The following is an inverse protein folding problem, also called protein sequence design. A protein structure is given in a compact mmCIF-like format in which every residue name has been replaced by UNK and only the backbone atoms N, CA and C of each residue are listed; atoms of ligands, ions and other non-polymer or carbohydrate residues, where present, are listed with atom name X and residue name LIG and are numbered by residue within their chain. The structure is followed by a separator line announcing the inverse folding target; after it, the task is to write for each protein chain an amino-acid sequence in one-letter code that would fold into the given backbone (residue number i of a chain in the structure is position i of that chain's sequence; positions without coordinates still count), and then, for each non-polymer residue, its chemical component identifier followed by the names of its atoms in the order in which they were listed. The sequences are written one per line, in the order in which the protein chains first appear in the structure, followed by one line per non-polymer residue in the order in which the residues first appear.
data_IF_320311670201
#
_entry.id   IF_320311670201
#
_cell.length_a   1.000
_cell.length_b   1.000
_cell.length_c   1.000
_cell.angle_alpha   90.00
_cell.angle_beta   90.00
_cell.angle_gamma   90.00
#
_symmetry.space_group_name_H-M   'P 1'
#
loop_
_entity.id
_entity.type
_entity.pdbx_description
1 polymer ?
#
# COMPACT_ATOMS: atom_id res chain seq x y z
N UNK A 1 11.12 4.94 -27.62
CA UNK A 1 10.81 3.45 -27.93
C UNK A 1 11.66 3.43 -29.59
N UNK A 2 11.57 3.58 -30.55
CA UNK A 2 12.14 3.10 -31.58
C UNK A 2 13.60 3.34 -31.67
N UNK A 3 14.19 3.97 -31.40
CA UNK A 3 15.90 4.14 -30.74
C UNK A 3 16.34 2.92 -30.24
N UNK A 4 15.49 2.12 -29.00
CA UNK A 4 16.11 0.71 -28.21
C UNK A 4 15.42 -0.28 -29.05
N UNK A 5 14.50 -0.08 -29.69
CA UNK A 5 14.45 -1.37 -31.00
C UNK A 5 15.56 -1.46 -31.80
N UNK A 6 16.23 -0.22 -32.95
CA UNK A 6 17.05 0.06 -33.46
C UNK A 6 18.50 -0.62 -32.63
N UNK A 7 19.11 -0.23 -31.58
CA UNK A 7 20.01 -0.20 -30.94
C UNK A 7 19.91 -1.96 -30.50
N UNK A 8 19.10 -2.50 -30.16
CA UNK A 8 18.65 -3.85 -30.09
C UNK A 8 19.06 -4.53 -31.16
N UNK A 9 18.43 -3.87 -32.05
CA UNK A 9 17.91 -5.39 -33.54
C UNK A 9 19.92 -5.02 -33.97
N UNK A 10 20.12 -3.53 -34.12
CA UNK A 10 21.55 -3.75 -34.66
C UNK A 10 22.98 -4.13 -33.54
N UNK A 11 22.41 -4.69 -32.55
CA UNK A 11 24.12 -4.74 -31.38
C UNK A 11 24.42 -3.40 -30.84
N UNK A 12 24.09 -2.10 -31.25
CA UNK A 12 24.68 -1.43 -30.46
C UNK A 12 24.57 -0.69 -28.66
N UNK A 13 25.43 -2.39 -28.20
CA UNK A 13 25.44 -1.99 -26.68
C UNK A 13 25.51 -1.09 -25.96
N UNK A 14 26.22 0.01 -26.11
CA UNK A 14 26.62 0.95 -25.55
C UNK A 14 25.39 2.11 -25.21
N UNK A 15 24.94 1.93 -26.72
CA UNK A 15 24.01 2.98 -27.14
C UNK A 15 22.63 2.48 -26.35
N UNK A 16 22.32 1.28 -26.08
CA UNK A 16 21.21 -0.07 -25.76
C UNK A 16 21.54 0.45 -23.85
N UNK A 17 22.56 0.23 -23.82
CA UNK A 17 22.83 0.61 -21.80
C UNK A 17 22.40 1.85 -21.30
N UNK A 18 22.54 2.98 -22.71
CA UNK A 18 22.19 3.93 -21.81
C UNK A 18 21.05 4.51 -22.08
N UNK A 19 20.15 4.22 -23.47
CA UNK A 19 18.71 4.07 -23.42
C UNK A 19 17.67 3.25 -22.69
N UNK A 20 18.45 2.24 -21.89
CA UNK A 20 17.70 1.37 -20.81
C UNK A 20 17.73 2.39 -19.65
N UNK A 21 18.71 3.19 -19.26
CA UNK A 21 18.91 4.00 -18.43
C UNK A 21 17.78 5.03 -18.54
N UNK A 22 17.94 6.04 -19.15
CA UNK A 22 16.81 6.60 -19.73
C UNK A 22 15.65 6.23 -19.31
N UNK A 23 15.10 5.09 -19.70
CA UNK A 23 13.73 4.45 -19.71
C UNK A 23 13.52 4.19 -18.60
N UNK A 24 14.32 3.72 -17.42
CA UNK A 24 14.36 3.18 -16.47
C UNK A 24 14.21 4.56 -15.61
N UNK A 25 15.07 5.95 -15.80
CA UNK A 25 14.43 7.08 -15.23
C UNK A 25 13.38 7.39 -15.52
N UNK A 26 12.50 7.10 -16.82
CA UNK A 26 10.96 7.61 -16.75
C UNK A 26 10.12 6.76 -16.30
N UNK A 27 10.30 5.33 -15.62
CA UNK A 27 9.78 4.56 -14.80
C UNK A 27 9.73 4.60 -13.88
N UNK A 28 8.68 4.59 -12.97
CA UNK A 28 8.85 4.07 -11.45
C UNK A 28 9.78 3.02 -11.34
N UNK A 29 11.33 2.96 -10.37
CA UNK A 29 11.88 2.06 -9.74
C UNK A 29 11.22 1.59 -8.47
N UNK A 30 11.17 3.19 -8.42
CA UNK A 30 10.35 3.00 -6.42
C UNK A 30 9.06 3.08 -5.99
N UNK A 31 8.48 2.88 -5.09
CA UNK A 31 6.94 3.59 -4.82
C UNK A 31 7.20 4.64 -4.34
N UNK A 32 8.16 5.35 -3.90
CA UNK A 32 8.01 6.53 -3.24
C UNK A 32 8.25 7.84 -3.75
N UNK A 33 8.83 7.77 -5.28
CA UNK A 33 9.06 8.43 -6.19
C UNK A 33 8.08 9.13 -6.79
N UNK A 34 7.51 10.34 -6.76
CA UNK A 34 6.66 11.08 -7.89
C UNK A 34 6.78 10.84 -9.51
N UNK A 35 5.90 10.03 -9.78
CA UNK A 35 6.04 9.75 -11.71
C UNK A 35 6.76 11.05 -12.46
N UNK A 36 7.70 10.76 -12.79
CA UNK A 36 8.20 12.41 -13.49
C UNK A 36 7.54 12.71 -14.70
N UNK A 37 6.58 11.68 -15.18
CA UNK A 37 5.55 11.81 -16.09
C UNK A 37 4.47 11.45 -16.00
N UNK A 38 3.30 11.98 -16.01
CA UNK A 38 2.26 12.15 -15.58
C UNK A 38 1.10 10.83 -16.24
N UNK A 39 2.10 11.18 -17.66
CA UNK A 39 1.19 9.84 -18.77
C UNK A 39 1.60 8.51 -18.86
N UNK A 40 2.97 8.31 -18.32
CA UNK A 40 3.09 7.53 -18.34
C UNK A 40 2.74 6.20 -18.07
N UNK A 41 1.34 5.87 -17.28
CA UNK A 41 0.30 5.13 -17.15
C UNK A 41 -0.05 4.35 -18.63
N UNK A 42 -0.46 5.80 -19.62
CA UNK A 42 -0.92 5.45 -20.70
C UNK A 42 -0.32 4.85 -21.81
N UNK A 43 1.30 4.54 -21.83
CA UNK A 43 2.53 3.72 -22.54
C UNK A 43 2.37 2.53 -21.99
N UNK A 44 1.75 2.20 -20.63
CA UNK A 44 1.95 0.81 -20.31
C UNK A 44 2.40 -0.11 -20.85
N UNK A 45 1.49 -0.70 -21.92
CA UNK A 45 0.88 -1.90 -22.80
C UNK A 45 2.33 -1.79 -23.91
N UNK A 46 2.34 -0.15 -24.31
CA UNK A 46 3.97 -0.43 -25.30
C UNK A 46 5.10 -0.41 -24.60
N UNK A 47 5.23 -0.37 -23.50
CA UNK A 47 6.87 -0.39 -22.50
C UNK A 47 6.80 -1.76 -22.40
N UNK A 48 5.62 -2.26 -21.92
CA UNK A 48 5.99 -3.99 -21.57
C UNK A 48 6.00 -4.48 -22.63
N UNK A 49 5.63 -4.45 -23.77
CA UNK A 49 5.51 -4.88 -24.86
C UNK A 49 7.05 -4.70 -25.45
N UNK A 50 7.80 -3.70 -25.62
CA UNK A 50 8.48 -2.99 -25.43
C UNK A 50 10.05 -4.05 -24.81
N UNK A 51 9.81 -3.75 -23.28
CA UNK A 51 10.60 -4.95 -22.77
C UNK A 51 10.77 -6.15 -22.85
N UNK A 52 9.69 -6.55 -23.51
CA UNK A 52 9.80 -8.09 -23.79
C UNK A 52 10.37 -8.29 -25.01
N UNK A 53 10.18 -7.41 -26.38
CA UNK A 53 10.96 -7.41 -27.46
C UNK A 53 12.48 -7.36 -27.40
N UNK A 54 12.81 -6.11 -26.34
CA UNK A 54 14.48 -5.94 -26.15
C UNK A 54 15.01 -6.48 -24.65
N UNK A 55 14.43 -7.60 -24.38
CA UNK A 55 14.86 -8.25 -22.77
C UNK A 55 14.75 -7.28 -22.11
N UNK A 56 14.39 -6.14 -21.64
CA UNK A 56 14.40 -5.09 -20.51
C UNK A 56 13.74 -5.87 -19.69
N UNK A 57 14.50 -6.23 -18.22
CA UNK A 57 13.19 -7.20 -17.87
C UNK A 57 12.82 -6.34 -16.44
N UNK A 58 13.68 -5.04 -15.83
CA UNK A 58 13.65 -3.95 -15.19
C UNK A 58 12.56 -3.31 -15.67
N UNK A 59 11.82 -3.00 -16.55
CA UNK A 59 10.55 -1.93 -16.84
C UNK A 59 9.46 -3.00 -16.76
N UNK A 60 9.71 -4.63 -16.65
CA UNK A 60 7.97 -5.20 -16.85
C UNK A 60 7.45 -5.24 -15.31
N UNK A 61 8.07 -5.03 -14.17
CA UNK A 61 7.56 -5.03 -13.26
C UNK A 61 6.63 -3.69 -13.18
N UNK A 62 7.24 -2.43 -13.28
CA UNK A 62 6.53 -0.99 -13.12
C UNK A 62 5.47 -0.81 -14.32
N UNK A 63 5.58 -1.88 -15.47
CA UNK A 63 4.45 -1.33 -16.65
C UNK A 63 3.20 -2.39 -16.60
N UNK A 64 3.54 -3.97 -15.69
CA UNK A 64 2.81 -4.42 -15.30
C UNK A 64 1.61 -3.97 -14.76
N UNK A 65 2.38 -3.34 -13.48
CA UNK A 65 1.88 -2.60 -12.51
C UNK A 65 0.83 -1.88 -12.93
N UNK A 66 1.22 -0.90 -13.74
CA UNK A 66 0.65 0.43 -14.39
C UNK A 66 -0.51 -0.25 -15.28
N UNK A 67 -0.41 -0.81 -16.05
CA UNK A 67 -1.49 -2.02 -16.84
C UNK A 67 -2.53 -2.24 -16.17
N UNK A 68 -2.45 -2.97 -14.96
CA UNK A 68 -3.50 -3.89 -14.05
C UNK A 68 -3.74 -2.80 -13.17
N UNK A 69 -3.99 -1.96 -12.63
CA UNK A 69 -4.75 -1.03 -12.74
C UNK A 69 -5.76 -0.10 -13.44
N UNK A 70 -5.40 -0.32 -14.67
CA UNK A 70 -5.94 0.48 -15.68
C UNK A 70 -6.88 -0.49 -16.45
N UNK A 71 -8.39 -0.02 -16.23
CA UNK A 71 -9.37 -0.29 -16.88
C UNK A 71 -8.98 -1.40 -18.69
N UNK A 72 -9.47 -2.92 -18.83
CA UNK A 72 -9.32 -3.34 -19.66
C UNK A 72 -7.42 -3.95 -19.80
N UNK A 73 -6.97 -3.57 -18.94
CA UNK A 73 -5.94 -2.98 -19.23
C UNK A 73 -4.91 -2.44 -19.92
N UNK A 74 -5.43 -1.46 -20.13
CA UNK A 74 -4.86 -0.10 -20.97
C UNK A 74 -4.89 -0.90 -22.76
N UNK A 75 -4.86 -1.72 -22.81
CA UNK A 75 -4.80 -2.72 -24.42
C UNK A 75 -5.34 -2.36 -25.64
N UNK A 76 -6.39 -1.20 -25.14
CA UNK A 76 -7.19 -0.70 -25.99
C UNK A 76 -6.02 0.57 -26.74
N UNK A 77 -5.06 0.75 -26.03
CA UNK A 77 -4.01 1.46 -26.90
C UNK A 77 -2.85 0.76 -27.59
N UNK A 78 -2.77 -0.25 -27.49
CA UNK A 78 -2.09 -0.89 -28.12
C UNK A 78 -2.50 -1.39 -29.67
N UNK A 79 -1.29 -0.82 -30.75
CA UNK A 79 -1.20 -0.95 -31.84
C UNK A 79 -1.34 -2.60 -32.59
N UNK A 80 -2.28 -3.29 -33.56
CA UNK A 80 -2.04 -4.53 -33.93
C UNK A 80 -0.67 -5.35 -34.10
N UNK A 81 0.37 -4.42 -34.45
CA UNK A 81 1.77 -4.85 -34.06
C UNK A 81 2.32 -5.28 -32.88
N UNK A 82 1.81 -4.55 -32.19
CA UNK A 82 2.42 -4.87 -30.77
C UNK A 82 1.41 -6.14 -30.22
N UNK A 83 1.85 -8.05 -30.14
CA UNK A 83 1.29 -8.58 -29.85
C UNK A 83 1.80 -8.93 -27.89
N UNK A 84 1.13 -8.72 -27.37
CA UNK A 84 0.89 -9.53 -25.83
C UNK A 84 0.74 -11.21 -25.65
N UNK A 85 1.56 -11.98 -25.57
CA UNK A 85 1.44 -13.44 -25.59
C UNK A 85 0.21 -13.72 -24.23
N UNK A 86 -0.36 -14.80 -24.56
CA UNK A 86 -1.09 -15.52 -23.46
C UNK A 86 -0.65 -15.42 -22.33
N UNK A 87 0.58 -16.02 -22.03
CA UNK A 87 1.52 -15.75 -20.68
C UNK A 87 1.22 -14.17 -19.91
N UNK A 88 1.59 -13.41 -20.71
CA UNK A 88 1.26 -12.66 -20.16
C UNK A 88 0.09 -11.53 -19.41
N UNK A 89 -1.24 -12.22 -20.48
CA UNK A 89 -2.45 -11.84 -20.41
C UNK A 89 -2.70 -12.70 -18.94
N UNK A 90 -2.82 -13.75 -18.83
CA UNK A 90 -2.84 -14.56 -17.52
C UNK A 90 -1.70 -13.80 -16.37
N UNK A 91 -0.62 -13.57 -16.32
CA UNK A 91 0.32 -12.65 -15.57
C UNK A 91 -0.52 -11.90 -14.99
N UNK A 92 -1.17 -10.65 -15.64
CA UNK A 92 -1.95 -9.60 -15.72
C UNK A 92 -2.97 -9.46 -14.50
N UNK A 93 -3.48 -10.54 -15.29
CA UNK A 93 -5.41 -10.84 -14.57
C UNK A 93 -4.63 -11.58 -13.02
N UNK A 94 -3.52 -12.33 -12.87
CA UNK A 94 -3.03 -12.89 -11.43
C UNK A 94 -2.50 -10.88 -10.55
N UNK A 95 -1.75 -10.60 -11.59
CA UNK A 95 -1.42 -9.18 -10.88
C UNK A 95 -2.78 -8.37 -10.24
N UNK A 96 -3.67 -8.30 -10.72
CA UNK A 96 -4.56 -7.31 -10.52
C UNK A 96 -5.29 -8.20 -9.58
N UNK A 97 -5.53 -9.58 -9.45
CA UNK A 97 -6.25 -10.47 -8.26
C UNK A 97 -5.60 -10.35 -7.30
N UNK A 98 -4.84 -10.04 -7.38
CA UNK A 98 -3.59 -9.94 -5.95
C UNK A 98 -3.67 -8.29 -5.64
N UNK A 99 -3.65 -7.71 -6.32
CA UNK A 99 -3.65 -6.11 -5.92
C UNK A 99 -4.75 -5.71 -5.45
N UNK A 100 -6.05 -6.33 -5.97
CA UNK A 100 -7.59 -6.08 -5.37
C UNK A 100 -7.91 -6.77 -4.24
N UNK A 101 -7.59 -8.06 -4.08
CA UNK A 101 -7.49 -8.42 -2.72
C UNK A 101 -6.70 -8.37 -1.77
N UNK A 102 -5.46 -7.69 -2.31
CA UNK A 102 -4.58 -7.01 -0.74
C UNK A 102 -5.41 -5.23 -0.49
N UNK A 103 -5.72 -5.16 -1.61
CA UNK A 103 -6.90 -3.62 -1.15
C UNK A 103 -7.52 -3.77 -0.24
N UNK A 104 -8.48 -4.68 -0.72
CA UNK A 104 -9.50 -5.88 -0.10
C UNK A 104 -9.25 -5.97 1.62
N UNK A 105 -8.02 -6.42 1.77
CA UNK A 105 -7.79 -6.83 3.07
C UNK A 105 -7.13 -5.13 3.98
N UNK A 106 -6.50 -4.29 3.23
CA UNK A 106 -6.37 -3.22 3.99
C UNK A 106 -7.88 -2.41 3.88
N UNK A 107 -8.29 -2.19 3.48
CA UNK A 107 -9.37 -1.07 3.24
C UNK A 107 -10.38 -1.47 3.92
N UNK A 108 -11.27 -2.58 3.81
CA UNK A 108 -12.34 -2.94 3.78
C UNK A 108 -12.84 -2.77 4.65
N UNK A 109 -12.30 -3.34 6.62
CA UNK A 109 -12.54 -3.18 7.83
C UNK A 109 -11.61 -2.44 8.49
N UNK A 110 -11.79 -2.04 9.68
CA UNK A 110 -10.73 -1.66 10.66
C UNK A 110 -10.22 -2.94 11.18
N UNK A 111 -8.41 -3.04 10.92
CA UNK A 111 -8.36 -4.41 11.95
C UNK A 111 -8.61 -4.66 13.06
N UNK A 112 -9.30 -5.64 13.62
CA UNK A 112 -9.92 -5.98 14.96
C UNK A 112 -8.92 -6.18 16.19
N UNK A 113 -7.39 -6.36 15.12
CA UNK A 113 -6.21 -6.78 15.63
C UNK A 113 -5.77 -5.40 16.41
N UNK A 114 -6.03 -4.36 15.68
CA UNK A 114 -5.15 -3.31 15.93
C UNK A 114 -5.61 -2.50 17.44
N UNK A 115 -4.91 -2.88 18.03
CA UNK A 115 -4.83 -2.12 19.31
C UNK A 115 -4.05 -0.72 20.02
N UNK A 116 -4.96 0.18 20.60
CA UNK A 116 -4.49 1.44 20.79
C UNK A 116 -3.05 1.21 21.48
N UNK A 117 -2.09 1.82 21.37
CA UNK A 117 -0.79 1.98 21.81
C UNK A 117 -1.06 2.56 22.78
N UNK A 118 -2.02 3.45 23.27
CA UNK A 118 -2.41 4.34 24.41
C UNK A 118 -2.91 3.49 25.36
N UNK A 119 -4.01 2.39 24.78
CA UNK A 119 -4.58 1.64 25.92
C UNK A 119 -4.01 1.04 27.22
N UNK A 120 -2.97 1.40 27.51
CA UNK A 120 -2.08 0.59 28.99
C UNK A 120 -3.83 1.13 30.21
N UNK A 121 -4.33 -0.06 30.35
CA UNK A 121 -5.10 -0.23 31.76
C UNK A 121 -6.30 -0.38 32.21
N UNK A 122 -6.80 -0.93 30.95
CA UNK A 122 -8.08 -1.90 31.09
C UNK A 122 -7.87 -3.18 32.13
N UNK A 123 -8.46 -2.74 33.61
CA UNK A 123 -8.53 -3.69 34.15
C UNK A 123 -8.62 -4.92 33.50
N UNK A 124 -8.30 -6.50 33.37
CA UNK A 124 -8.90 -7.57 33.06
C UNK A 124 -10.01 -8.46 34.46
N UNK A 125 -11.04 -7.84 33.98
CA UNK A 125 -12.46 -7.89 35.23
C UNK A 125 -12.30 -9.94 35.17
N UNK A 126 -11.35 -10.32 35.71
CA UNK A 126 -11.18 -11.74 36.21
C UNK A 126 -11.60 -12.18 37.18
N UNK A 127 -13.03 -12.11 37.27
CA UNK A 127 -13.52 -12.30 38.47
C UNK A 127 -13.57 -13.87 39.14
N UNK A 128 -13.10 -13.90 39.71
CA UNK A 128 -12.73 -15.05 40.77
C UNK A 128 -11.82 -14.76 42.44
N UNK A 129 -12.47 -14.55 43.56
CA UNK A 129 -13.49 -15.57 44.44
C UNK A 129 -13.11 -15.43 45.66
N UNK A 130 -13.38 -14.63 46.43
CA UNK A 130 -13.74 -14.61 47.79
C UNK A 130 -12.38 -14.71 48.93
N UNK A 131 -12.73 -14.26 49.93
CA UNK A 131 -12.22 -14.46 51.53
C UNK A 131 -10.80 -14.32 52.01
N UNK A 132 -11.06 -13.51 53.18
CA UNK A 132 -11.52 -13.01 54.36
C UNK A 132 -10.55 -12.02 54.91
N UNK A 133 -11.24 -11.24 56.19
CA UNK A 133 -10.42 -10.16 56.76
C UNK A 133 -9.51 -9.94 57.53
N UNK A 134 -9.05 -8.88 58.18
CA UNK A 134 -7.72 -8.15 59.37
C UNK A 134 -6.70 -7.98 58.20
N UNK A 135 -6.08 -6.85 58.80
CA UNK A 135 -6.10 -5.80 60.16
C UNK A 135 -5.72 -3.93 59.90
N UNK A 136 -6.11 -3.33 60.33
CA UNK A 136 -5.92 -2.65 60.13
C UNK A 136 -4.60 -1.91 60.48
N UNK A 137 -3.63 -0.93 60.00
CA UNK A 137 -2.23 -0.33 60.68
C UNK A 137 -2.29 1.13 59.64
N UNK A 138 -2.73 2.31 60.66
CA UNK A 138 -2.68 3.67 60.64
C UNK A 138 -1.24 4.30 59.62
N UNK A 139 -1.36 4.81 58.75
CA UNK A 139 -0.40 5.80 58.54
C UNK A 139 -1.10 6.93 57.12
N UNK A 140 -1.11 8.03 57.75
CA UNK A 140 -0.76 9.31 57.70
C UNK A 140 -1.10 9.85 56.42
N UNK A 141 -1.51 10.67 55.99
CA UNK A 141 -1.75 11.42 54.30
C UNK A 141 -0.62 11.70 54.08
N UNK A 142 0.43 12.06 53.96
CA UNK A 142 0.76 12.94 52.57
C UNK A 142 0.51 13.56 51.88
N UNK A 143 0.26 14.63 51.37
CA UNK A 143 -0.56 15.06 50.51
C UNK A 143 0.68 15.48 49.00
N UNK A 144 1.02 15.13 48.42
CA UNK A 144 1.71 15.24 47.36
C UNK A 144 1.71 15.16 46.00
N UNK A 145 0.87 16.02 45.52
CA UNK A 145 0.20 16.91 44.31
C UNK A 145 0.94 16.75 43.00
N UNK A 146 0.53 15.35 42.30
CA UNK A 146 1.46 15.49 41.12
C UNK A 146 0.09 15.34 40.11
N UNK A 147 -0.59 16.61 40.38
CA UNK A 147 -1.47 16.40 38.87
C UNK A 147 -1.16 16.72 37.89
N UNK A 148 -0.34 16.07 37.31
CA UNK A 148 0.31 16.14 35.58
C UNK A 148 -0.61 15.36 35.40
N UNK A 149 -1.51 16.80 35.11
CA UNK A 149 -2.81 16.64 33.49
C UNK A 149 -2.03 15.69 32.46
N UNK A 150 -1.52 14.45 32.28
CA UNK A 150 -1.63 13.69 31.02
C UNK A 150 -2.94 14.10 30.16
N UNK A 151 -2.99 15.25 29.57
CA UNK A 151 -4.54 15.09 27.95
C UNK A 151 -3.84 13.96 27.90
N UNK A 152 -4.78 13.35 28.26
CA UNK A 152 -4.71 11.69 27.39
C UNK A 152 -5.47 11.21 26.19
N UNK A 153 -4.78 11.16 25.65
CA UNK A 153 -5.49 11.41 23.99
C UNK A 153 -6.22 10.77 23.55
N UNK A 154 -7.72 10.59 23.95
CA UNK A 154 -8.44 9.36 24.24
C UNK A 154 -8.79 9.09 22.60
N UNK A 155 -8.32 7.77 22.52
CA UNK A 155 -8.59 6.94 21.33
C UNK A 155 -10.22 6.59 21.51
N UNK A 156 -11.30 6.78 20.70
CA UNK A 156 -12.55 6.70 20.75
C UNK A 156 -12.66 5.04 20.90
N UNK A 157 -13.77 4.30 21.58
CA UNK A 157 -14.04 3.30 21.70
C UNK A 157 -14.31 2.42 20.13
N UNK A 158 -13.67 1.30 20.27
CA UNK A 158 -13.94 0.57 18.46
C UNK A 158 -15.15 0.59 17.75
N UNK A 159 -16.07 0.43 18.57
CA UNK A 159 -17.42 0.90 17.85
C UNK A 159 -17.42 2.12 17.03
N UNK A 160 -17.23 3.34 17.82
CA UNK A 160 -17.19 4.46 17.49
C UNK A 160 -15.83 4.42 16.33
N UNK A 161 -14.41 3.93 15.99
CA UNK A 161 -13.50 4.05 15.06
C UNK A 161 -14.23 3.01 13.77
N UNK A 162 -15.07 2.04 14.45
CA UNK A 162 -15.04 1.03 12.41
C UNK A 162 -16.30 2.09 12.28
N UNK A 163 -17.41 3.18 12.70
CA UNK A 163 -17.92 4.35 11.78
C UNK A 163 -17.12 5.03 11.41
N UNK A 164 -16.46 5.30 11.83
CA UNK A 164 -15.30 6.54 11.92
C UNK A 164 -14.79 6.58 9.89
N UNK A 165 -14.23 4.53 10.60
CA UNK A 165 -13.53 4.08 9.28
C UNK A 165 -14.13 3.99 8.12
N UNK A 166 -15.51 3.19 8.30
CA UNK A 166 -16.82 3.37 7.05
C UNK A 166 -16.66 4.87 6.40
N UNK A 167 -16.77 6.04 6.89
CA UNK A 167 -17.03 7.59 6.45
C UNK A 167 -15.73 7.56 6.13
N UNK A 168 -14.85 7.58 6.35
CA UNK A 168 -13.27 7.83 6.07
C UNK A 168 -12.93 7.26 4.14
N UNK A 169 -13.42 5.83 4.60
CA UNK A 169 -12.77 4.48 3.42
C UNK A 169 -14.28 4.54 2.47
N UNK A 170 -15.21 4.13 2.92
CA UNK A 170 -16.28 3.70 2.30
C UNK A 170 -16.98 5.07 1.35
N UNK A 171 -17.52 5.93 2.65
CA UNK A 171 -18.56 7.02 2.25
C UNK A 171 -17.76 8.16 0.98
N UNK A 172 -16.57 8.18 1.48
CA UNK A 172 -15.35 9.09 0.85
C UNK A 172 -15.31 8.48 -0.89
N UNK A 173 -15.72 7.25 -0.74
CA UNK A 173 -15.46 6.90 -2.54
C UNK A 173 -13.51 6.06 -2.45
N UNK A 174 -13.02 6.33 -1.69
CA UNK A 174 -11.45 6.10 -1.23
C UNK A 174 -11.41 4.35 -1.99
N UNK A 175 -12.67 3.65 -0.90
CA UNK A 175 -12.33 2.38 -1.42
C UNK A 175 -12.42 1.30 -2.73
N UNK A 176 -13.37 2.55 -3.34
CA UNK A 176 -13.98 2.24 -4.71
C UNK A 176 -13.14 2.66 -5.89
N UNK A 177 -12.41 3.95 -5.54
CA UNK A 177 -11.12 4.92 -6.56
C UNK A 177 -10.20 3.81 -6.35
N UNK A 178 -9.51 3.06 -5.30
CA UNK A 178 -8.16 2.51 -5.38
C UNK A 178 -8.45 1.09 -5.56
N UNK A 179 -9.68 0.22 -6.11
CA UNK A 179 -9.89 -1.01 -6.15
C UNK A 179 -9.19 -1.37 -6.39
N UNK A 180 -8.01 -1.49 -7.36
CA UNK A 180 -7.26 -2.43 -8.44
C UNK A 180 -5.60 -1.68 -8.63
N UNK A 181 -5.88 -0.40 -7.35
CA UNK A 181 -4.67 0.30 -7.11
C UNK A 181 -4.26 0.30 -5.50
N UNK A 182 -4.02 -1.01 -5.15
CA UNK A 182 -3.71 -0.82 -3.21
C UNK A 182 -2.16 0.21 -3.16
N UNK A 183 -1.50 0.30 -3.96
CA UNK A 183 -0.21 1.61 -3.31
C UNK A 183 -0.45 3.02 -3.24
N UNK A 184 -1.27 3.25 -4.58
CA UNK A 184 -2.05 5.06 -4.34
C UNK A 184 -3.02 4.57 -3.32
N UNK A 185 -4.26 3.89 -2.92
CA UNK A 185 -5.16 3.89 -1.85
C UNK A 185 -4.29 3.73 -0.66
N UNK A 186 -3.35 3.09 -0.25
CA UNK A 186 -2.81 3.20 0.90
C UNK A 186 -1.58 4.59 0.77
N UNK A 187 -1.47 5.00 -0.18
CA UNK A 187 -1.06 6.33 -0.36
C UNK A 187 -1.87 7.45 0.17
N UNK A 188 -2.60 7.37 -0.62
CA UNK A 188 -4.38 8.38 0.03
C UNK A 188 -4.53 7.98 1.37
N UNK A 189 -4.42 6.83 1.99
CA UNK A 189 -5.35 6.54 3.49
C UNK A 189 -3.87 6.92 4.52
N UNK A 190 -2.73 7.07 4.01
CA UNK A 190 -1.97 7.85 4.78
C UNK A 190 -1.47 9.53 4.69
N UNK A 191 -2.43 9.81 3.90
CA UNK A 191 -2.19 11.10 3.47
C UNK A 191 -3.55 12.06 3.86
N UNK A 192 -4.70 10.96 4.10
CA UNK A 192 -6.20 11.44 4.92
C UNK A 192 -6.00 12.41 5.83
N UNK A 193 -7.21 13.36 5.95
CA UNK A 193 -7.17 14.23 7.00
C UNK A 193 -8.23 12.99 7.79
N UNK A 194 -7.48 12.66 9.00
CA UNK A 194 -8.20 11.77 10.21
C UNK A 194 -8.67 12.56 11.16
N UNK A 195 -9.95 11.99 11.24
CA UNK A 195 -11.13 12.52 11.98
C UNK A 195 -10.32 12.58 13.52
N UNK A 196 -11.01 12.91 14.71
CA UNK A 196 -10.37 13.13 15.95
C UNK A 196 -10.93 11.61 17.04
N UNK A 197 -11.39 10.73 15.94
CA UNK A 197 -11.55 9.06 16.43
C UNK A 197 -10.32 8.37 16.89
N UNK A 198 -9.25 8.55 16.29
CA UNK A 198 -8.08 8.10 16.65
C UNK A 198 -7.13 9.25 17.47
N UNK A 199 -6.38 9.01 18.60
CA UNK A 199 -4.86 9.40 18.99
C UNK A 199 -4.12 9.58 18.08
N UNK A 200 -3.09 10.38 18.36
CA UNK A 200 -2.20 10.66 17.13
C UNK A 200 -1.16 9.81 16.74
N UNK A 201 -0.74 8.97 18.40
CA UNK A 201 0.25 7.65 18.34
C UNK A 201 -0.47 6.68 17.37
N UNK A 202 -2.69 6.16 17.36
CA UNK A 202 -2.77 5.66 16.46
C UNK A 202 -2.78 5.76 15.12
N UNK A 203 -2.46 7.33 14.76
CA UNK A 203 -2.78 7.33 13.14
C UNK A 203 -1.11 7.19 12.62
N UNK A 204 -0.06 7.18 13.97
CA UNK A 204 1.24 7.64 13.36
C UNK A 204 1.54 5.90 13.43
N UNK A 205 1.30 4.99 14.24
CA UNK A 205 1.32 3.47 13.49
C UNK A 205 0.50 3.28 12.83
N UNK A 206 -0.32 3.58 11.91
CA UNK A 206 -1.12 2.99 10.82
C UNK A 206 -0.34 3.27 9.58
N UNK A 207 0.55 4.53 9.76
CA UNK A 207 0.71 5.37 8.58
C UNK A 207 2.52 4.58 8.22
N UNK A 208 2.82 3.82 9.88
CA UNK A 208 3.94 3.25 9.77
C UNK A 208 3.53 1.59 8.99
N UNK A 209 2.67 1.23 9.74
CA UNK A 209 2.25 -0.06 9.07
C UNK A 209 1.78 -0.11 7.46
N UNK A 210 1.23 0.96 6.98
CA UNK A 210 1.09 1.23 5.82
C UNK A 210 1.96 1.23 4.36
N UNK A 211 2.81 1.73 5.16
CA UNK A 211 4.01 1.93 4.55
C UNK A 211 5.06 0.81 4.26
N UNK A 212 5.15 0.12 5.03
CA UNK A 212 5.54 -1.27 5.22
C UNK A 212 4.35 -2.20 4.29
N UNK A 213 3.13 -1.92 4.26
CA UNK A 213 2.57 -2.54 3.11
C UNK A 213 2.62 -2.21 1.35
N UNK A 214 2.57 -1.03 1.43
CA UNK A 214 2.97 -0.88 -0.14
C UNK A 214 4.71 -1.49 0.06
N UNK A 215 5.34 -1.52 0.73
CA UNK A 215 6.43 -1.98 0.12
C UNK A 215 6.13 -3.69 -0.03
N UNK A 216 5.57 -4.65 0.96
CA UNK A 216 5.57 -5.73 1.18
C UNK A 216 4.61 -6.02 -0.81
N UNK A 217 3.77 -4.97 -1.00
CA UNK A 217 2.75 -5.11 -2.29
C UNK A 217 3.42 -4.90 -3.00
N UNK A 218 4.60 -3.93 -3.11
CA UNK A 218 5.49 -4.33 -4.33
C UNK A 218 6.12 -4.83 -4.95
N UNK A 219 7.06 -5.74 -3.55
CA UNK A 219 7.68 -7.04 -3.69
C UNK A 219 6.90 -8.07 -4.03
N UNK A 220 5.80 -8.57 -3.93
CA UNK A 220 5.13 -9.77 -3.85
C UNK A 220 4.71 -9.48 -5.65
N UNK A 221 4.66 -8.70 -6.23
CA UNK A 221 4.46 -8.29 -7.74
C UNK A 221 5.80 -9.27 -8.46
N UNK A 222 7.44 -8.99 -7.73
CA UNK A 222 8.37 -9.70 -8.20
C UNK A 222 8.01 -11.43 -8.67
N UNK A 223 7.26 -11.94 -7.75
CA UNK A 223 6.60 -13.56 -7.52
C UNK A 223 6.56 -13.64 -9.15
N UNK A 224 5.65 -13.19 -9.61
CA UNK A 224 5.10 -13.54 -10.99
C UNK A 224 6.07 -13.36 -12.41
N UNK A 225 7.70 -12.11 -11.41
CA UNK A 225 8.25 -12.53 -12.67
C UNK A 225 9.76 -13.62 -12.42
N UNK A 226 9.68 -14.58 -11.43
CA UNK A 226 11.01 -15.53 -11.53
C UNK A 226 10.63 -16.20 -11.83
N UNK A 227 9.57 -16.90 -12.61
CA UNK A 227 9.36 -17.89 -13.17
C UNK A 227 9.47 -18.22 -14.84
N UNK A 228 9.79 -17.00 -15.42
CA UNK A 228 10.55 -17.14 -16.71
C UNK A 228 12.07 -16.84 -16.85
N UNK A 229 12.61 -17.30 -16.05
CA UNK A 229 14.37 -17.13 -15.95
C UNK A 229 15.01 -18.46 -16.00
#
# INVERSE_FOLDING_TARGET
MSLIRAATTLYFDSDRVWLVKELEALWRSNLEEPAANPESPLYAPKVAALARMCSIDVLLKPAFYEMARLPGFGLDKLEESEKFGCADMLRLIQIRECLSDMWVQVAAREDPAFVCPNLHGAPSNDGEGASTPFEQVDKKPVLGSITSASVASTCLLVTSRREAWARLVHDSGIFTRYRYDPLRGIAALINIEWTNAWCEDCKAKRKLDWHTMQRIIWEKIDEYFREDR
#
